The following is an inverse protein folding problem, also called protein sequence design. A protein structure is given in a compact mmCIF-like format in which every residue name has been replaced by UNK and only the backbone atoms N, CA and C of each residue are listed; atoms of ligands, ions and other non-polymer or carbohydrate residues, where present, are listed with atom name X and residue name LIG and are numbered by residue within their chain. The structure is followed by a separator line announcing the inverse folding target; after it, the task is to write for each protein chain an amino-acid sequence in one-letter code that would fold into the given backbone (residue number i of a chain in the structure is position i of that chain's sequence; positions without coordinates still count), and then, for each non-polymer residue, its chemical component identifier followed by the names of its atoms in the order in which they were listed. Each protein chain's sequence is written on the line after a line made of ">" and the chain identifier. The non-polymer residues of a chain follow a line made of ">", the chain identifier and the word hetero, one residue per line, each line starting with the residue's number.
data_IF_688430272430
#
_entry.id   IF_688430272430
#
_cell.length_a   1.000
_cell.length_b   1.000
_cell.length_c   1.000
_cell.angle_alpha   90.00
_cell.angle_beta   90.00
_cell.angle_gamma   90.00
#
_symmetry.space_group_name_H-M   'P 1'
#
loop_
_entity.id
_entity.type
_entity.pdbx_description
1 polymer ?
#
# COMPACT_ATOMS: atom_id res chain seq x y z
N UNK A 1 -15.94 -3.11 16.78
CA UNK A 1 -15.45 -3.11 14.82
C UNK A 1 -14.40 -4.01 14.52
N UNK A 2 -15.17 -5.08 14.20
CA UNK A 2 -13.77 -6.39 13.93
C UNK A 2 -12.86 -5.68 12.94
N UNK A 3 -11.41 -5.02 13.07
CA UNK A 3 -10.60 -4.64 11.97
C UNK A 3 -10.26 -6.19 11.10
N UNK A 4 -10.00 -7.12 11.87
CA UNK A 4 -9.25 -8.48 10.86
C UNK A 4 -10.42 -8.51 9.59
N UNK A 5 -11.76 -8.23 9.45
CA UNK A 5 -12.53 -8.38 7.98
C UNK A 5 -11.57 -7.54 6.81
N UNK A 6 -11.80 -6.04 7.93
CA UNK A 6 -10.75 -5.13 6.88
C UNK A 6 -9.51 -5.63 6.29
N UNK A 7 -8.72 -5.80 7.33
CA UNK A 7 -7.43 -6.74 7.20
C UNK A 7 -7.50 -7.72 6.20
N UNK A 8 -8.62 -8.58 6.17
CA UNK A 8 -8.59 -9.28 4.74
C UNK A 8 -8.90 -8.86 4.03
N UNK A 9 -9.79 -8.30 3.53
CA UNK A 9 -10.09 -7.69 2.35
C UNK A 9 -9.37 -7.14 1.46
N UNK A 10 -8.41 -5.94 2.52
CA UNK A 10 -7.33 -5.49 2.08
C UNK A 10 -6.36 -6.37 1.62
N UNK A 11 -6.10 -7.19 2.09
CA UNK A 11 -4.89 -8.55 1.78
C UNK A 11 -5.54 -8.85 0.20
N UNK A 12 -6.83 -9.18 -0.20
CA UNK A 12 -7.09 -9.62 -1.36
C UNK A 12 -7.12 -8.29 -2.33
N UNK A 13 -6.68 -7.41 -2.30
CA UNK A 13 -6.86 -5.97 -2.71
C UNK A 13 -5.39 -6.23 -3.51
N UNK A 14 -4.19 -6.47 -2.15
CA UNK A 14 -3.33 -6.37 -2.38
C UNK A 14 -2.68 -7.50 -3.17
N UNK A 15 -3.04 -8.47 -3.19
CA UNK A 15 -3.68 -9.77 -4.39
C UNK A 15 -3.80 -9.67 -5.61
N UNK A 16 -4.57 -9.06 -5.97
CA UNK A 16 -5.02 -8.13 -7.38
C UNK A 16 -4.30 -7.62 -7.90
N UNK A 17 -3.46 -7.04 -7.14
CA UNK A 17 -2.67 -5.94 -7.72
C UNK A 17 -1.01 -6.45 -8.00
N UNK A 18 -0.93 -7.07 -7.33
CA UNK A 18 0.13 -8.05 -7.58
C UNK A 18 -0.14 -9.23 -9.03
N UNK A 19 -1.20 -9.81 -8.80
CA UNK A 19 -1.44 -10.31 -10.21
C UNK A 19 -1.69 -9.52 -11.63
N UNK A 20 -1.97 -8.10 -11.16
CA UNK A 20 -1.61 -7.24 -12.39
C UNK A 20 -0.13 -6.93 -12.96
N UNK A 21 1.03 -7.36 -11.90
CA UNK A 21 2.01 -7.73 -12.21
C UNK A 21 2.79 -8.34 -13.14
N UNK A 22 2.04 -9.57 -12.37
CA UNK A 22 2.69 -10.69 -13.28
C UNK A 22 2.59 -11.45 -14.78
N UNK A 23 1.65 -10.37 -15.38
CA UNK A 23 1.13 -10.27 -16.62
C UNK A 23 2.62 -9.53 -17.99
N UNK A 24 3.47 -9.29 -17.45
CA UNK A 24 4.26 -8.46 -18.44
C UNK A 24 6.00 -8.43 -17.88
N UNK A 25 6.86 -9.09 -17.88
CA UNK A 25 7.92 -8.98 -16.88
C UNK A 25 8.91 -8.08 -17.99
N UNK A 26 8.99 -7.61 -19.01
CA UNK A 26 9.69 -6.77 -19.89
C UNK A 26 9.26 -5.63 -19.65
N UNK A 27 8.14 -5.21 -19.40
CA UNK A 27 7.24 -3.71 -19.00
C UNK A 27 7.73 -3.27 -17.29
N UNK A 28 8.05 -4.42 -16.47
CA UNK A 28 8.32 -4.74 -15.14
C UNK A 28 9.54 -4.20 -14.94
N UNK A 29 10.44 -5.03 -15.88
CA UNK A 29 11.80 -4.46 -15.86
C UNK A 29 12.39 -3.33 -16.17
N UNK A 30 11.37 -2.72 -17.37
CA UNK A 30 11.48 -1.30 -18.11
C UNK A 30 11.03 -0.40 -16.83
N UNK A 31 10.03 -0.64 -16.02
CA UNK A 31 9.55 0.47 -15.01
C UNK A 31 10.28 -0.06 -13.90
N UNK A 32 10.49 -0.93 -13.32
CA UNK A 32 11.66 -0.64 -12.25
C UNK A 32 13.37 0.02 -12.20
N UNK A 33 13.37 0.04 -13.67
CA UNK A 33 14.87 0.86 -14.65
C UNK A 33 14.46 2.08 -13.83
N UNK A 34 13.22 2.96 -14.32
CA UNK A 34 12.72 4.05 -14.46
C UNK A 34 12.51 4.98 -13.48
N UNK A 35 12.27 3.48 -12.12
CA UNK A 35 11.51 4.10 -10.89
C UNK A 35 13.20 4.31 -10.13
N UNK A 36 13.97 3.38 -10.36
CA UNK A 36 14.81 3.51 -9.71
C UNK A 36 16.01 4.53 -10.24
N UNK A 37 15.79 4.85 -11.52
CA UNK A 37 16.69 5.81 -12.29
C UNK A 37 16.34 7.56 -11.81
N UNK A 38 14.67 7.45 -11.10
CA UNK A 38 14.33 8.76 -10.99
C UNK A 38 14.84 9.14 -9.57
N UNK A 39 14.63 8.10 -8.72
CA UNK A 39 15.26 8.21 -7.45
C UNK A 39 14.06 8.11 -5.90
N UNK A 40 14.39 7.96 -4.66
CA UNK A 40 13.41 7.43 -4.15
C UNK A 40 12.48 9.06 -3.52
N UNK A 41 13.19 10.20 -3.62
CA UNK A 41 12.65 11.57 -3.51
C UNK A 41 11.55 12.02 -4.41
N UNK A 42 12.16 11.73 -5.55
CA UNK A 42 10.48 11.82 -6.85
C UNK A 42 9.92 10.43 -6.77
N UNK A 43 9.94 9.41 -6.49
CA UNK A 43 8.96 8.77 -5.90
C UNK A 43 7.91 9.22 -5.31
N UNK A 44 8.07 9.96 -3.61
CA UNK A 44 7.60 10.59 -2.93
C UNK A 44 7.06 11.52 -3.66
N UNK A 45 7.20 12.70 -4.86
CA UNK A 45 6.98 13.41 -4.78
C UNK A 45 5.82 13.27 -5.96
N UNK A 46 5.79 11.57 -6.37
CA UNK A 46 5.04 11.06 -7.84
C UNK A 46 3.64 10.51 -7.25
N UNK A 47 3.83 10.07 -5.75
CA UNK A 47 3.19 8.94 -4.83
C UNK A 47 1.78 10.62 -4.15
N UNK A 48 2.44 11.53 -3.74
CA UNK A 48 1.80 12.60 -3.29
C UNK A 48 1.16 13.25 -4.24
N UNK A 49 1.84 13.27 -5.34
CA UNK A 49 0.59 14.24 -6.43
C UNK A 49 -0.23 13.11 -7.11
N UNK A 50 0.17 12.64 -7.27
CA UNK A 50 -1.12 11.15 -7.87
C UNK A 50 -2.09 10.39 -6.47
N UNK A 51 -1.88 10.75 -5.12
CA UNK A 51 -2.51 10.19 -3.95
C UNK A 51 -4.12 9.97 -4.81
N UNK A 52 -4.88 10.97 -4.97
CA UNK A 52 -6.29 10.60 -5.09
C UNK A 52 -6.51 9.53 -6.49
N UNK A 53 -5.96 9.58 -7.17
CA UNK A 53 -5.92 8.71 -8.74
C UNK A 53 -5.31 7.31 -7.77
N UNK A 54 -4.54 6.83 -7.23
CA UNK A 54 -4.22 6.12 -5.91
C UNK A 54 -5.10 5.80 -5.43
N UNK A 55 -5.80 6.12 -4.38
CA UNK A 55 -7.25 6.24 -3.83
C UNK A 55 -8.28 5.40 -5.01
N UNK A 56 -8.54 6.28 -5.51
CA UNK A 56 -9.63 5.83 -6.70
C UNK A 56 -9.08 4.51 -7.25
N UNK A 57 -7.34 4.14 -7.48
CA UNK A 57 -6.96 2.86 -7.88
C UNK A 57 -7.78 1.82 -6.89
N UNK A 58 -7.16 2.04 -5.60
CA UNK A 58 -7.68 0.88 -4.72
C UNK A 58 -8.92 0.44 -4.60
N UNK A 59 -10.10 1.81 -4.86
CA UNK A 59 -10.90 1.68 -4.44
C UNK A 59 -11.76 0.87 -6.08
N UNK A 60 -10.82 0.84 -6.55
CA UNK A 60 -11.55 -0.12 -7.88
C UNK A 60 -11.30 -1.35 -8.19
N UNK A 61 -12.33 -1.84 -8.87
CA UNK A 61 -12.21 -3.47 -9.03
C UNK A 61 -10.83 -3.50 -10.45
N UNK A 62 -10.89 -4.86 -10.60
CA UNK A 62 -9.54 -4.94 -11.78
C UNK A 62 -10.26 -4.92 -13.22
N UNK A 63 -11.88 -5.07 -13.58
CA UNK A 63 -12.26 -4.78 -14.67
C UNK A 63 -12.32 -3.15 -15.18
N UNK A 64 -12.31 -2.71 -13.58
CA UNK A 64 -12.61 -1.50 -13.51
C UNK A 64 -11.03 -0.56 -14.00
N UNK A 65 -9.83 -0.93 -13.36
CA UNK A 65 -8.78 -0.71 -13.68
C UNK A 65 -8.27 -0.97 -15.07
N UNK A 66 -8.63 -1.88 -15.41
CA UNK A 66 -7.88 -2.13 -16.94
C UNK A 66 -8.92 -1.38 -18.10
N UNK A 67 -9.85 -0.54 -17.57
CA UNK A 67 -10.79 0.16 -19.10
C UNK A 67 -10.53 1.45 -18.72
N UNK A 68 -10.32 2.11 -17.40
CA UNK A 68 -10.40 3.59 -17.09
C UNK A 68 -9.12 4.22 -17.70
N UNK A 69 -8.97 5.17 -18.85
CA UNK A 69 -8.15 5.79 -19.22
C UNK A 69 -7.01 6.24 -17.95
N UNK A 70 -7.16 7.44 -16.89
CA UNK A 70 -6.73 7.87 -16.09
C UNK A 70 -6.15 6.78 -15.14
N UNK A 71 -6.18 5.35 -14.96
CA UNK A 71 -4.92 4.54 -14.76
C UNK A 71 -3.96 4.33 -15.46
N UNK A 72 -4.30 4.38 -16.95
CA UNK A 72 -3.06 3.55 -17.62
C UNK A 72 -2.05 4.75 -18.04
N UNK A 73 -2.16 6.00 -17.71
CA UNK A 73 -1.07 6.94 -17.40
C UNK A 73 -0.52 6.33 -16.26
N UNK A 74 0.81 6.22 -16.37
CA UNK A 74 1.42 5.67 -15.62
C UNK A 74 0.97 3.82 -14.57
N UNK A 75 0.58 3.81 -15.30
CA UNK A 75 -0.21 2.18 -14.30
C UNK A 75 0.49 1.02 -13.59
N UNK A 76 1.91 1.16 -14.09
CA UNK A 76 2.73 0.34 -12.51
C UNK A 76 3.17 1.07 -11.80
N UNK A 77 3.56 2.49 -11.73
CA UNK A 77 3.78 3.37 -10.81
C UNK A 77 2.43 3.96 -10.28
N UNK A 78 0.97 3.97 -10.64
CA UNK A 78 -0.15 3.89 -9.52
C UNK A 78 -0.11 2.35 -8.82
N UNK A 79 -0.04 1.43 -9.28
CA UNK A 79 -0.12 0.18 -9.17
C UNK A 79 0.72 -0.34 -8.03
N UNK A 80 2.02 0.31 -7.91
CA UNK A 80 3.26 0.60 -7.16
C UNK A 80 2.78 1.03 -5.78
N UNK A 81 2.29 1.90 -6.21
CA UNK A 81 1.78 3.64 -4.90
C UNK A 81 0.43 2.44 -4.26
N UNK A 82 -0.71 1.92 -4.97
CA UNK A 82 -1.40 1.39 -4.58
C UNK A 82 -1.32 0.11 -3.40
N UNK A 83 -0.39 -0.91 -4.15
CA UNK A 83 0.25 -2.22 -3.25
C UNK A 83 0.71 -1.13 -2.11
N UNK A 84 1.81 -0.32 -2.21
CA UNK A 84 2.56 0.12 -0.35
C UNK A 84 1.20 0.44 0.17
N UNK A 85 0.68 1.45 -0.41
CA UNK A 85 -0.48 2.60 0.63
C UNK A 85 -1.81 0.92 1.38
N UNK A 86 -1.76 -0.13 0.73
CA UNK A 86 -2.65 -1.10 0.75
C UNK A 86 -1.57 -2.14 2.35
N UNK A 87 -0.48 -2.35 2.06
CA UNK A 87 0.44 -2.74 2.83
C UNK A 87 0.20 -1.81 4.08
N UNK A 88 1.02 -0.40 4.04
CA UNK A 88 0.81 0.23 5.03
C UNK A 88 -0.06 0.92 6.16
N UNK A 89 -1.40 0.26 5.20
CA UNK A 89 -2.64 0.64 5.92
C UNK A 89 -2.64 -0.65 6.87
N UNK A 90 -2.60 -1.95 6.11
CA UNK A 90 -2.84 -3.04 7.09
C UNK A 90 -2.07 -3.26 8.25
N UNK A 91 -0.30 -2.76 7.93
CA UNK A 91 0.26 -2.78 9.11
C UNK A 91 -0.46 -1.64 10.26
N UNK A 92 -1.44 -0.60 9.58
CA UNK A 92 -1.65 0.33 10.68
C UNK A 92 -2.73 -0.01 11.17
N UNK A 93 -3.80 -0.95 10.76
CA UNK A 93 -4.79 -1.79 11.20
C UNK A 93 -4.46 -2.96 11.96
N UNK A 94 -3.81 -3.61 11.97
CA UNK A 94 -3.27 -4.73 12.96
C UNK A 94 -2.63 -4.26 14.05
N UNK A 95 -1.67 -2.54 13.94
CA UNK A 95 -1.06 -2.74 15.28
C UNK A 95 -2.65 -1.67 16.26
N UNK A 96 -3.62 -1.26 15.60
CA UNK A 96 -4.63 -0.67 16.08
C UNK A 96 -5.29 -2.11 16.45
N UNK A 97 -5.52 -2.81 16.07
CA UNK A 97 -6.14 -3.73 16.57
C UNK A 97 -5.30 -4.52 17.26
N UNK A 98 -4.02 -4.98 17.37
CA UNK A 98 -3.42 -5.42 18.82
C UNK A 98 -3.60 -3.98 19.94
N UNK A 99 -3.32 -2.93 19.98
CA UNK A 99 -3.85 -1.96 20.90
C UNK A 99 -5.25 -2.00 21.52
N UNK A 100 -6.38 -2.53 20.88
CA UNK A 100 -7.90 -2.29 21.00
C UNK A 100 -8.44 -1.15 20.79
N UNK A 101 -7.49 -0.18 19.65
CA UNK A 101 -7.74 1.09 19.06
C UNK A 101 -9.72 1.25 19.38
N UNK A 102 -10.47 0.84 19.75
CA UNK A 102 -11.58 0.87 19.35
C UNK A 102 -12.11 2.48 20.22
N UNK A 103 -13.97 2.33 19.73
CA UNK A 103 -14.58 3.10 20.48
C UNK A 103 -15.17 2.60 22.15
N UNK A 104 -14.99 3.58 22.68
CA UNK A 104 -14.97 2.96 24.61
C UNK A 104 -13.99 3.68 25.23
N UNK A 105 -12.79 3.76 25.13
CA UNK A 105 -11.77 4.12 25.70
C UNK A 105 -12.42 6.09 26.37
N UNK A 106 -11.71 6.22 27.24
CA UNK A 106 -11.35 7.56 27.76
C UNK A 106 -10.49 8.08 26.85
N UNK A 107 -10.39 9.33 26.39
CA UNK A 107 -9.96 10.18 25.55
C UNK A 107 -8.37 10.21 25.35
N UNK A 108 -7.82 10.52 26.65
CA UNK A 108 -6.60 10.37 27.49
C UNK A 108 -5.99 8.67 27.12
N UNK A 109 -6.49 7.84 27.44
CA UNK A 109 -5.53 6.81 26.91
C UNK A 109 -6.10 6.29 25.68
N UNK A 110 -6.94 6.61 24.60
CA UNK A 110 -6.80 6.68 22.91
C UNK A 110 -5.75 7.50 22.80
N UNK A 111 -5.64 8.51 22.92
CA UNK A 111 -4.55 9.24 22.67
C UNK A 111 -3.38 8.85 22.91
N UNK A 112 -3.23 8.33 23.84
CA UNK A 112 -0.76 7.79 24.24
C UNK A 112 -1.50 6.25 23.39
N UNK A 113 -2.45 5.46 23.20
CA UNK A 113 -2.06 4.26 22.48
C UNK A 113 -2.64 4.67 20.58
N UNK A 114 -2.43 5.50 20.82
CA UNK A 114 -3.06 6.23 19.30
C UNK A 114 -1.84 6.99 18.81
N UNK A 115 -1.17 7.50 19.68
CA UNK A 115 0.52 8.60 19.40
C UNK A 115 1.78 6.62 19.78
N UNK A 116 1.44 5.71 20.31
CA UNK A 116 1.92 4.46 20.39
C UNK A 116 2.15 4.07 19.08
N UNK A 117 0.75 3.64 18.33
CA UNK A 117 0.58 3.25 16.75
C UNK A 117 1.17 3.94 15.98
N UNK A 118 0.92 5.61 16.06
CA UNK A 118 1.18 6.33 14.68
C UNK A 118 3.40 5.99 14.71
N UNK A 119 3.49 5.65 16.25
CA UNK A 119 4.85 6.13 16.33
C UNK A 119 5.67 4.44 16.15
N UNK A 120 5.13 3.23 16.56
CA UNK A 120 5.57 2.03 15.52
C UNK A 120 5.28 1.91 13.72
N UNK A 121 4.03 2.88 13.61
CA UNK A 121 3.64 2.83 12.05
C UNK A 121 4.86 3.66 11.18
N UNK A 122 5.39 4.70 11.72
CA UNK A 122 5.93 5.93 11.21
C UNK A 122 7.38 5.23 10.98
N UNK A 123 7.92 4.16 11.57
CA UNK A 123 9.56 3.87 11.50
C UNK A 123 8.94 2.51 10.49
N UNK A 124 7.85 2.22 10.10
CA UNK A 124 7.90 1.14 9.48
C UNK A 124 7.79 1.37 7.86
N UNK A 125 8.25 1.50 7.07
CA UNK A 125 8.29 2.30 5.56
C UNK A 125 8.04 1.32 4.50
N UNK A 126 6.86 0.82 4.16
CA UNK A 126 6.47 0.30 2.89
C UNK A 126 7.32 0.56 1.53
N UNK A 127 7.74 2.28 1.69
CA UNK A 127 8.28 2.50 0.48
C UNK A 127 9.67 2.93 0.50
N UNK A 128 10.25 2.14 1.54
CA UNK A 128 12.24 1.80 1.55
C UNK A 128 12.43 0.49 1.37
N UNK A 129 11.30 -0.61 1.69
CA UNK A 129 11.20 -1.66 0.89
C UNK A 129 11.04 -1.97 -0.63
N UNK A 130 10.04 -1.29 -1.45
CA UNK A 130 9.74 -1.71 -2.45
C UNK A 130 10.13 -0.29 -3.69
N UNK A 131 10.70 -0.31 -4.19
CA UNK A 131 12.00 -1.35 -5.22
C UNK A 131 13.31 -1.07 -4.30
N UNK A 132 13.35 -0.12 -3.84
CA UNK A 132 14.82 -0.11 -3.14
C UNK A 132 15.40 -0.72 -1.85
N UNK A 133 14.69 -1.79 -1.41
CA UNK A 133 15.38 -3.29 -0.64
C UNK A 133 15.21 -4.37 -1.28
N UNK A 134 15.72 -5.66 -1.20
CA UNK A 134 15.57 -6.58 -1.61
C UNK A 134 14.41 -7.28 -1.69
N UNK A 135 13.55 -7.59 -2.56
CA UNK A 135 12.35 -7.60 -2.53
C UNK A 135 11.65 -9.01 -3.41
N UNK A 136 11.06 -9.77 -3.27
CA UNK A 136 10.48 -10.62 -3.60
C UNK A 136 9.00 -10.88 -3.35
N UNK A 137 7.98 -10.58 -4.46
CA UNK A 137 6.84 -10.63 -4.50
C UNK A 137 6.30 -12.17 -3.69
N UNK A 138 6.71 -12.91 -2.90
CA UNK A 138 6.94 -14.20 -2.33
C UNK A 138 5.62 -13.87 -1.51
N UNK A 139 4.39 -13.78 -1.31
CA UNK A 139 3.39 -14.17 -0.51
C UNK A 139 3.15 -15.19 0.57
N UNK A 140 3.98 -16.31 0.62
CA UNK A 140 4.16 -16.40 1.41
C UNK A 140 4.40 -16.09 3.26
N UNK A 141 5.23 -14.55 2.66
CA UNK A 141 6.23 -14.04 4.34
C UNK A 141 5.05 -13.31 4.84
N UNK A 142 3.51 -13.56 4.99
CA UNK A 142 2.42 -13.27 5.93
C UNK A 142 1.50 -14.03 6.28
N UNK A 143 2.24 -14.78 6.60
CA UNK A 143 1.14 -16.10 7.56
C UNK A 143 1.26 -15.90 9.27
#
# INVERSE_FOLDING_TARGET
>A
MDLDRYISELKGIVEEIVDEFDFDEARFALFEHDLRSEGFENWLQFKRDKLSIVRDFISSTPSQRSKLKKFQENYFFIALAAYQECIGTIWMLESMSKRNLLSGLPYRKFAGLASETFSEIANLSTDCELPWGEFSFDVETHT
#
